data_IF_695047944974
#
_entry.id   IF_695047944974
#
_cell.length_a   1.000
_cell.length_b   1.000
_cell.length_c   1.000
_cell.angle_alpha   90.00
_cell.angle_beta   90.00
_cell.angle_gamma   90.00
#
_symmetry.space_group_name_H-M   'P 1'
#
loop_
_entity.id
_entity.type
_entity.pdbx_description
1 polymer ?
#
# COMPACT_ATOMS: atom_id res chain seq x y z
N UNK A 1 -71.55 11.25 6.03
CA UNK A 1 -70.62 11.73 6.32
C UNK A 1 -69.33 11.11 7.01
N UNK A 2 -68.34 10.53 6.06
CA UNK A 2 -67.35 9.67 6.06
C UNK A 2 -66.23 10.46 6.25
N UNK A 3 -65.73 10.21 8.33
CA UNK A 3 -64.03 10.80 9.03
C UNK A 3 -63.13 10.02 8.10
N UNK A 4 -62.58 10.09 7.26
CA UNK A 4 -61.09 9.93 6.76
C UNK A 4 -60.21 9.91 8.01
N UNK A 5 -59.94 8.72 8.61
CA UNK A 5 -58.79 8.80 9.07
C UNK A 5 -57.33 9.09 8.43
N UNK A 6 -56.58 9.80 8.85
CA UNK A 6 -55.11 9.77 8.23
C UNK A 6 -54.09 9.48 8.91
N UNK A 7 -53.87 8.29 8.89
CA UNK A 7 -52.82 7.94 9.64
C UNK A 7 -51.52 8.39 8.16
N UNK A 8 -50.15 8.90 8.78
CA UNK A 8 -49.29 8.66 8.25
C UNK A 8 -48.33 9.99 8.08
N UNK A 9 -47.32 10.51 9.41
CA UNK A 9 -46.49 11.56 8.69
C UNK A 9 -45.57 11.17 9.86
N UNK A 10 -44.61 10.22 10.16
CA UNK A 10 -43.13 10.44 10.57
C UNK A 10 -42.09 10.32 9.52
N UNK A 11 -41.50 11.65 9.90
CA UNK A 11 -40.36 12.16 9.14
C UNK A 11 -39.45 11.30 9.88
N UNK A 12 -39.02 10.03 9.52
CA UNK A 12 -37.30 10.20 9.96
C UNK A 12 -36.37 10.13 9.34
N UNK A 13 -35.87 11.36 9.80
CA UNK A 13 -34.70 12.12 9.17
C UNK A 13 -33.32 11.10 9.23
N UNK A 14 -33.01 10.58 8.11
CA UNK A 14 -31.90 9.85 7.90
C UNK A 14 -30.75 10.53 7.49
N UNK A 15 -30.72 11.16 8.64
CA UNK A 15 -29.25 11.70 9.05
C UNK A 15 -27.70 11.00 8.37
N UNK A 16 -27.87 11.00 7.23
CA UNK A 16 -26.59 10.27 6.31
C UNK A 16 -25.29 10.68 7.00
N UNK A 17 -24.75 9.39 7.83
CA UNK A 17 -23.44 9.50 8.55
C UNK A 17 -22.65 9.69 7.20
N UNK A 18 -22.12 10.43 6.76
CA UNK A 18 -20.84 10.64 5.93
C UNK A 18 -19.96 10.05 6.74
N UNK A 19 -19.16 9.42 6.85
CA UNK A 19 -17.66 8.93 7.39
C UNK A 19 -16.97 9.54 6.58
N UNK A 20 -15.69 10.66 6.99
CA UNK A 20 -15.00 11.21 6.08
C UNK A 20 -13.99 10.15 6.69
N UNK A 21 -13.77 9.08 5.58
CA UNK A 21 -12.52 8.28 5.56
C UNK A 21 -11.89 9.44 5.01
N UNK A 22 -10.29 9.42 6.19
CA UNK A 22 -9.13 10.20 5.44
C UNK A 22 -8.69 8.65 4.43
N UNK A 23 -7.87 9.22 3.12
CA UNK A 23 -7.60 8.25 2.61
C UNK A 23 -6.39 7.86 3.47
N UNK A 24 -6.30 6.73 3.57
CA UNK A 24 -5.44 5.49 4.67
C UNK A 24 -4.42 4.86 3.98
N UNK A 25 -3.42 5.61 3.48
CA UNK A 25 -2.07 5.19 2.49
C UNK A 25 -2.30 3.94 2.71
N UNK A 26 -2.05 2.88 1.86
CA UNK A 26 -1.69 1.46 1.78
C UNK A 26 -0.29 1.53 2.13
N UNK A 27 0.27 0.51 2.83
CA UNK A 27 1.62 0.48 2.55
C UNK A 27 1.53 -0.92 2.35
N UNK A 28 2.64 -1.58 1.02
CA UNK A 28 2.80 -2.36 1.01
C UNK A 28 4.31 -3.33 1.41
N UNK A 29 4.30 -4.92 1.68
CA UNK A 29 5.42 -5.39 2.23
C UNK A 29 6.24 -5.81 0.95
N UNK A 30 6.92 -5.33 0.34
CA UNK A 30 8.08 -6.28 -0.69
C UNK A 30 8.26 -7.31 -0.68
N UNK A 31 8.28 -8.40 -1.47
CA UNK A 31 8.80 -9.54 -1.04
C UNK A 31 9.98 -9.58 -0.96
N UNK A 32 10.73 -10.22 -0.36
CA UNK A 32 12.56 -10.64 -0.16
C UNK A 32 12.78 -10.77 -1.65
N UNK A 33 13.76 -10.00 -1.99
CA UNK A 33 14.12 -10.27 -3.31
C UNK A 33 15.54 -10.83 -2.70
N UNK A 34 16.39 -11.83 -3.27
CA UNK A 34 17.49 -12.49 -2.83
C UNK A 34 18.50 -12.28 -4.46
N UNK A 35 19.61 -11.53 -4.61
CA UNK A 35 20.36 -10.86 -5.54
C UNK A 35 21.63 -12.06 -5.26
N UNK A 36 21.66 -12.82 -3.93
CA UNK A 36 22.93 -14.02 -4.39
C UNK A 36 23.83 -13.09 -3.12
N UNK A 37 25.18 -14.21 -3.08
CA UNK A 37 25.85 -13.54 -2.47
C UNK A 37 25.64 -12.61 -0.73
N UNK A 38 24.55 -13.18 -0.12
CA UNK A 38 24.14 -12.51 0.75
C UNK A 38 23.31 -10.87 0.62
N UNK A 39 23.67 -10.57 -0.22
CA UNK A 39 22.16 -9.60 -0.88
C UNK A 39 20.46 -9.96 -0.82
N UNK A 40 20.38 -9.00 0.11
CA UNK A 40 18.63 -9.09 0.20
C UNK A 40 18.04 -8.13 0.02
N UNK A 41 17.51 -7.60 -0.61
CA UNK A 41 16.45 -6.54 -0.36
C UNK A 41 14.91 -6.70 -0.36
N UNK A 42 14.74 -6.00 1.28
CA UNK A 42 13.68 -6.06 1.54
C UNK A 42 12.43 -4.81 2.17
N UNK A 43 11.38 -4.30 2.65
CA UNK A 43 10.95 -2.98 3.38
C UNK A 43 9.48 -3.06 2.65
N UNK A 44 9.17 -1.66 2.58
CA UNK A 44 8.25 -1.52 2.27
C UNK A 44 7.47 -0.36 1.55
N UNK A 45 6.63 -0.30 0.75
CA UNK A 45 6.20 0.80 -0.15
C UNK A 45 4.88 1.45 -0.22
N UNK A 46 5.24 2.84 1.04
CA UNK A 46 3.33 2.98 0.58
C UNK A 46 3.23 4.28 -0.73
N UNK A 47 1.49 4.16 -0.46
CA UNK A 47 0.86 4.92 -1.56
C UNK A 47 -0.38 5.53 -1.07
N UNK A 48 -0.85 6.37 -2.41
CA UNK A 48 -2.34 7.47 -1.60
C UNK A 48 -3.28 6.54 -1.99
N UNK A 49 -3.50 5.33 -1.82
CA UNK A 49 -4.67 4.48 -2.18
C UNK A 49 -4.85 4.67 -3.44
N UNK A 50 -4.54 5.11 -4.29
CA UNK A 50 -5.14 4.99 -5.71
C UNK A 50 -4.97 3.55 -6.42
N UNK A 51 -5.97 3.21 -6.78
CA UNK A 51 -6.20 1.89 -7.27
C UNK A 51 -5.82 1.81 -8.92
N UNK A 52 -5.09 0.81 -9.38
CA UNK A 52 -5.05 0.39 -10.63
C UNK A 52 -3.75 1.18 -11.12
N UNK A 53 -3.48 1.70 -12.34
CA UNK A 53 -1.88 2.41 -12.50
C UNK A 53 -1.95 3.14 -11.59
N UNK A 54 -0.68 3.47 -11.08
CA UNK A 54 0.51 4.21 -10.16
C UNK A 54 1.27 5.44 -11.17
N UNK A 55 1.86 6.30 -10.77
CA UNK A 55 3.23 7.22 -11.04
C UNK A 55 3.95 7.79 -9.93
N UNK A 56 5.04 7.59 -10.45
CA UNK A 56 5.78 8.73 -8.65
C UNK A 56 5.04 9.41 -7.79
N UNK A 57 4.12 10.11 -8.50
CA UNK A 57 3.84 10.71 -7.37
C UNK A 57 2.59 10.04 -6.10
N UNK A 58 2.02 8.91 -6.52
CA UNK A 58 1.00 7.82 -5.83
C UNK A 58 2.07 7.03 -5.13
N UNK A 59 3.05 7.03 -4.89
CA UNK A 59 4.13 6.84 -4.05
C UNK A 59 4.60 7.53 -2.68
N UNK A 60 4.02 7.93 -1.87
CA UNK A 60 3.91 8.39 -0.82
C UNK A 60 5.51 8.46 -0.21
N UNK A 61 5.82 7.31 0.18
CA UNK A 61 6.71 6.98 1.23
C UNK A 61 7.67 5.64 0.64
N UNK A 62 8.69 5.05 1.12
CA UNK A 62 9.27 3.71 0.94
C UNK A 62 10.72 4.01 1.78
N UNK A 63 10.87 2.80 2.31
CA UNK A 63 11.40 2.02 2.91
C UNK A 63 12.43 0.68 2.83
N UNK A 64 13.28 1.05 2.03
CA UNK A 64 13.76 -0.63 1.20
C UNK A 64 15.08 -0.54 1.93
N UNK A 65 15.65 -1.64 2.65
CA UNK A 65 16.69 -2.55 2.82
C UNK A 65 17.51 -3.05 2.10
N UNK A 66 18.21 -3.04 1.59
CA UNK A 66 19.42 -4.15 0.86
C UNK A 66 20.51 -4.75 2.03
N UNK A 67 20.76 -5.40 2.63
CA UNK A 67 21.40 -6.20 3.40
C UNK A 67 22.51 -6.74 2.43
N UNK A 68 23.73 -6.51 3.04
CA UNK A 68 25.01 -7.17 2.76
C UNK A 68 25.04 -8.60 3.62
N UNK A 69 25.41 -9.85 3.22
CA UNK A 69 25.64 -10.71 3.29
C UNK A 69 26.66 -10.96 4.57
N UNK A 70 27.31 -9.88 5.13
CA UNK A 70 29.01 -10.02 5.89
C UNK A 70 29.06 -9.29 7.01
N UNK A 71 27.72 -8.87 7.33
CA UNK A 71 27.39 -8.20 9.15
C UNK A 71 26.86 -6.90 8.87
N UNK A 72 25.69 -6.54 8.33
CA UNK A 72 24.69 -5.94 8.50
C UNK A 72 24.99 -3.89 8.13
N UNK A 73 25.89 -3.23 6.76
CA UNK A 73 26.13 -2.83 6.19
C UNK A 73 25.15 -2.17 5.36
N UNK A 74 23.72 -2.87 5.30
CA UNK A 74 23.10 -2.59 3.81
C UNK A 74 22.83 -1.50 3.69
N UNK A 75 22.52 -0.69 2.47
CA UNK A 75 22.05 0.49 2.26
C UNK A 75 20.28 0.68 1.93
N UNK A 76 20.10 1.79 2.60
CA UNK A 76 18.72 1.87 3.08
C UNK A 76 18.07 3.00 1.99
N UNK A 77 17.47 2.50 1.07
CA UNK A 77 16.54 3.51 -0.34
C UNK A 77 15.55 4.15 0.66
N UNK A 78 15.61 5.22 0.86
CA UNK A 78 13.89 6.22 1.32
C UNK A 78 13.77 7.34 0.70
N UNK A 79 12.62 7.37 0.89
CA UNK A 79 12.03 8.69 0.19
C UNK A 79 12.87 10.00 0.25
N UNK A 80 13.64 10.34 1.31
CA UNK A 80 14.10 11.51 1.44
C UNK A 80 15.72 11.15 0.80
N UNK A 81 16.25 10.20 0.36
CA UNK A 81 18.01 10.09 0.21
C UNK A 81 18.00 9.17 -1.75
N UNK A 82 16.44 8.87 -2.02
CA UNK A 82 16.35 8.69 -3.39
C UNK A 82 15.04 8.92 -3.76
N UNK A 83 15.39 8.77 -5.51
CA UNK A 83 14.18 8.76 -6.51
C UNK A 83 13.76 7.92 -6.96
N UNK A 84 12.24 7.24 -7.14
CA UNK A 84 11.55 6.18 -7.79
C UNK A 84 10.95 6.52 -9.11
N UNK A 85 11.92 5.67 -10.27
CA UNK A 85 11.56 5.46 -11.80
C UNK A 85 10.59 4.39 -11.57
N UNK A 86 9.44 4.40 -12.15
CA UNK A 86 8.03 3.89 -12.38
C UNK A 86 7.51 3.97 -14.05
N UNK A 87 7.45 2.87 -14.31
CA UNK A 87 6.49 2.50 -15.54
C UNK A 87 6.08 1.51 -15.36
N UNK A 88 4.68 1.53 -15.56
CA UNK A 88 3.43 0.15 -15.72
C UNK A 88 3.95 -0.40 -14.18
N UNK A 89 3.43 0.09 -13.35
CA UNK A 89 3.68 -0.14 -11.92
C UNK A 89 1.78 0.17 -11.22
N UNK A 90 1.25 -1.08 -10.98
CA UNK A 90 -0.18 -0.83 -10.65
C UNK A 90 -0.16 -1.40 -9.47
N UNK A 91 -1.70 -1.17 -8.37
CA UNK A 91 -2.57 -2.69 -7.38
C UNK A 91 -3.37 -2.75 -7.47
N UNK A 92 -4.24 -3.37 -7.26
CA UNK A 92 -5.44 -3.89 -6.81
C UNK A 92 -5.68 -3.75 -5.64
N UNK A 93 -5.32 -2.80 -4.82
CA UNK A 93 -5.58 -2.57 -3.38
C UNK A 93 -5.45 -3.96 -2.60
N UNK A 94 -4.66 -4.88 -2.88
CA UNK A 94 -3.98 -5.78 -1.89
C UNK A 94 -2.48 -6.41 -2.89
N UNK A 95 -2.04 -6.26 -4.03
CA UNK A 95 -0.91 -6.28 -4.35
C UNK A 95 -0.42 -5.35 -4.91
N UNK A 96 1.18 -5.00 -5.15
CA UNK A 96 1.45 -4.27 -5.27
C UNK A 96 2.63 -4.67 -6.84
N UNK A 97 2.23 -4.23 -8.61
CA UNK A 97 2.37 -5.12 -9.03
C UNK A 97 3.07 -4.40 -10.68
N UNK A 98 4.10 -5.09 -11.23
CA UNK A 98 5.04 -4.28 -12.46
C UNK A 98 4.75 -4.96 -13.55
N UNK A 99 4.02 -4.04 -14.43
CA UNK A 99 3.59 -5.15 -15.62
C UNK A 99 4.72 -5.32 -16.77
N UNK A 100 4.76 -6.80 -17.18
CA UNK A 100 5.61 -6.76 -18.38
C UNK A 100 4.28 -6.84 -19.90
N UNK A 101 4.85 -6.75 -20.63
CA UNK A 101 6.59 -6.57 -20.81
C UNK A 101 6.34 -4.88 -20.27
N UNK A 102 7.60 -3.70 -20.41
CA UNK A 102 8.11 -2.87 -20.45
C UNK A 102 8.35 -2.52 -19.22
N UNK A 103 7.59 -3.20 -17.63
CA UNK A 103 7.26 -2.45 -16.91
C UNK A 103 8.77 -2.18 -15.96
N UNK A 104 8.73 -0.96 -15.04
CA UNK A 104 10.07 -1.12 -14.39
C UNK A 104 9.80 -0.05 -13.39
N UNK A 105 10.15 -1.11 -11.51
CA UNK A 105 9.88 -0.30 -10.41
C UNK A 105 11.45 0.20 -10.19
N UNK A 106 12.19 1.13 -10.13
CA UNK A 106 13.68 1.58 -9.55
C UNK A 106 13.67 2.60 -8.51
N UNK A 107 14.82 2.38 -7.93
CA UNK A 107 14.68 3.53 -7.00
C UNK A 107 16.33 3.89 -6.55
N UNK A 108 17.08 5.04 -6.85
CA UNK A 108 18.38 5.77 -7.27
C UNK A 108 18.89 6.60 -6.36
N UNK A 109 19.97 6.54 -5.92
CA UNK A 109 20.50 7.83 -4.94
C UNK A 109 21.52 8.16 -5.83
N UNK A 110 22.08 9.89 -5.22
CA UNK A 110 21.14 10.70 -4.76
C UNK A 110 20.24 10.87 -6.11
N UNK A 111 18.93 11.85 -5.35
CA UNK A 111 17.78 12.10 -6.48
C UNK A 111 17.91 12.60 -7.55
N UNK A 112 19.33 13.39 -7.80
CA UNK A 112 19.47 13.06 -9.24
C UNK A 112 20.03 11.87 -10.12
N UNK A 113 19.20 11.84 -11.23
CA UNK A 113 19.34 10.51 -12.50
C UNK A 113 20.68 10.66 -13.44
N UNK A 114 21.56 11.91 -13.01
CA UNK A 114 22.99 11.82 -13.52
C UNK A 114 24.36 11.48 -13.05
N UNK A 115 24.10 11.14 -11.73
CA UNK A 115 25.03 11.07 -10.69
C UNK A 115 24.69 9.61 -9.75
N UNK A 116 24.35 8.42 -10.54
CA UNK A 116 23.82 7.65 -9.44
C UNK A 116 24.86 6.43 -8.22
N UNK A 117 24.74 6.74 -7.12
CA UNK A 117 26.13 6.05 -6.23
C UNK A 117 25.56 4.66 -5.76
N UNK A 118 24.09 4.47 -5.96
CA UNK A 118 22.70 3.23 -5.49
C UNK A 118 22.07 3.41 -6.24
N UNK A 119 21.54 2.36 -6.76
CA UNK A 119 20.85 1.81 -7.52
C UNK A 119 19.80 0.47 -7.21
N UNK A 120 18.53 0.96 -6.61
CA UNK A 120 18.13 -0.50 -6.98
C UNK A 120 16.61 -0.84 -7.66
N UNK A 121 16.62 -1.67 -8.34
CA UNK A 121 15.65 -2.38 -8.98
C UNK A 121 15.23 -3.46 -8.62
N UNK A 122 13.80 -3.58 -8.53
CA UNK A 122 12.81 -4.79 -7.91
C UNK A 122 12.89 -5.13 -9.36
N UNK A 123 11.91 -4.58 -10.24
CA UNK A 123 11.59 -4.90 -11.65
C UNK A 123 11.88 -4.36 -12.53
N UNK A 124 12.42 -5.17 -13.43
CA UNK A 124 12.86 -4.59 -14.82
C UNK A 124 12.61 -5.35 -16.03
N UNK A 125 11.69 -5.06 -16.89
CA UNK A 125 11.28 -6.24 -18.04
C UNK A 125 11.32 -5.06 -19.45
N UNK A 126 12.39 -3.96 -19.48
CA UNK A 126 12.52 -3.50 -20.59
C UNK A 126 14.18 -3.83 -21.07
N UNK A 127 14.94 -3.10 -21.93
CA UNK A 127 15.85 -3.69 -22.49
C UNK A 127 16.05 -5.30 -22.86
N UNK A 128 14.96 -5.84 -23.27
CA UNK A 128 15.56 -7.65 -23.55
C UNK A 128 15.80 -8.22 -22.61
N UNK A 129 16.21 -8.21 -21.21
CA UNK A 129 16.33 -9.10 -20.17
C UNK A 129 15.23 -8.50 -18.79
N UNK A 130 14.57 -9.49 -18.69
CA UNK A 130 13.81 -9.50 -16.98
C UNK A 130 14.28 -9.90 -16.20
N UNK A 131 14.68 -8.43 -14.90
CA UNK A 131 15.45 -8.71 -14.20
C UNK A 131 15.21 -7.82 -12.84
N UNK A 132 15.79 -8.00 -11.88
CA UNK A 132 15.95 -7.53 -10.74
C UNK A 132 17.65 -6.90 -10.27
N UNK A 133 17.93 -6.42 -9.64
CA UNK A 133 19.61 -5.64 -10.17
C UNK A 133 19.23 -4.30 -8.83
N UNK A 134 20.57 -4.83 -7.86
CA UNK A 134 21.24 -3.92 -7.02
C UNK A 134 22.61 -3.35 -7.65
N UNK A 135 22.82 -2.23 -7.78
CA UNK A 135 23.82 -1.36 -8.38
C UNK A 135 24.30 -0.44 -6.84
N UNK A 136 25.88 -1.05 -6.68
CA UNK A 136 26.51 0.12 -5.90
C UNK A 136 27.48 0.60 -6.40
N UNK A 137 28.28 1.77 -5.73
CA UNK A 137 29.81 2.02 -6.51
C UNK A 137 30.71 1.49 -6.42
N UNK A 138 30.86 0.09 -6.21
CA UNK A 138 31.83 -0.62 -6.58
C UNK A 138 31.60 -2.32 -7.51
N UNK A 139 29.94 -2.54 -7.98
CA UNK A 139 29.72 -3.66 -7.99
C UNK A 139 28.36 -3.11 -8.04
N UNK A 140 27.97 -4.40 -9.73
CA UNK A 140 26.46 -4.37 -10.30
C UNK A 140 25.98 -6.37 -10.21
N UNK A 141 25.01 -6.36 -8.71
CA UNK A 141 24.34 -7.59 -8.87
C UNK A 141 22.98 -7.85 -9.22
N UNK A 142 22.88 -8.47 -10.83
CA UNK A 142 21.98 -8.67 -10.82
C UNK A 142 21.38 -10.22 -10.97
N UNK A 143 20.53 -10.54 -10.99
CA UNK A 143 19.25 -11.70 -10.83
C UNK A 143 18.21 -11.78 -12.00
N UNK A 144 18.20 -12.84 -13.06
CA UNK A 144 17.33 -12.97 -14.02
C UNK A 144 15.63 -12.94 -13.48
N UNK A 145 14.77 -12.26 -13.59
CA UNK A 145 13.75 -12.70 -12.87
C UNK A 145 12.87 -13.73 -14.40
N UNK A 146 12.47 -15.40 -13.80
CA UNK A 146 13.04 -15.95 -14.67
C UNK A 146 11.12 -15.75 -15.77
N UNK A 147 11.52 -15.62 -17.05
CA UNK A 147 9.83 -15.36 -18.12
C UNK A 147 8.69 -16.27 -18.20
N UNK A 148 8.78 -17.46 -17.20
CA UNK A 148 7.78 -18.61 -17.17
C UNK A 148 6.62 -18.09 -16.40
N UNK A 149 6.72 -16.50 -16.22
CA UNK A 149 5.49 -16.09 -15.95
C UNK A 149 5.27 -15.07 -16.65
N UNK A 150 5.86 -14.74 -18.06
CA UNK A 150 6.03 -13.90 -18.88
C UNK A 150 4.08 -13.27 -19.70
N UNK A 151 3.06 -14.12 -18.63
CA UNK A 151 1.89 -13.53 -19.72
C UNK A 151 1.22 -12.56 -18.17
N UNK A 152 1.64 -12.82 -16.80
CA UNK A 152 1.29 -12.37 -15.84
C UNK A 152 2.09 -11.34 -15.07
N UNK A 153 1.02 -9.96 -14.32
CA UNK A 153 2.42 -8.95 -13.78
C UNK A 153 3.04 -9.46 -12.66
N UNK A 154 4.24 -9.02 -12.59
CA UNK A 154 5.38 -9.29 -11.77
C UNK A 154 4.75 -8.91 -10.52
N UNK A 155 4.52 -9.63 -9.18
CA UNK A 155 3.86 -9.21 -7.80
C UNK A 155 5.43 -8.64 -7.52
N UNK A 156 5.57 -6.98 -6.56
CA UNK A 156 6.54 -7.19 -6.20
C UNK A 156 6.21 -6.94 -4.68
N UNK A 157 5.15 -7.30 -4.24
CA UNK A 157 4.98 -6.72 -2.61
C UNK A 157 3.20 -6.99 -2.59
N UNK A 158 2.92 -6.91 -1.64
CA UNK A 158 1.77 -7.90 -0.77
C UNK A 158 1.17 -6.06 0.12
N UNK A 159 -0.31 -6.06 0.59
CA UNK A 159 -1.02 -5.29 1.36
C UNK A 159 -0.39 -5.58 2.72
N UNK A 160 0.07 -4.91 3.74
CA UNK A 160 0.55 -5.16 5.28
C UNK A 160 -0.53 -5.48 5.89
N UNK A 161 -0.99 -6.36 6.19
CA UNK A 161 -2.00 -6.42 7.43
C UNK A 161 -1.87 -5.12 8.53
N UNK A 162 -3.27 -4.82 8.16
CA UNK A 162 -3.82 -3.40 9.16
C UNK A 162 -4.20 -4.32 10.49
N UNK A 163 -3.46 -4.30 11.40
CA UNK A 163 -4.08 -4.50 12.65
C UNK A 163 -4.68 -3.48 12.82
N UNK A 164 -6.31 -3.53 12.61
CA UNK A 164 -7.07 -2.69 13.31
C UNK A 164 -7.05 -2.61 14.86
N UNK A 165 -6.54 -2.20 15.67
CA UNK A 165 -7.03 -1.51 16.99
C UNK A 165 -7.90 -0.91 16.95
N UNK A 166 -9.55 -1.68 17.56
CA UNK A 166 -10.46 -0.79 17.45
C UNK A 166 -10.22 0.19 18.16
N UNK A 167 -10.47 1.67 17.65
CA UNK A 167 -10.49 2.59 18.42
C UNK A 167 -11.60 2.73 19.77
N UNK A 168 -11.52 2.71 20.53
CA UNK A 168 -12.40 3.37 21.93
C UNK A 168 -13.65 3.43 21.70
N UNK A 169 -13.91 4.57 20.88
CA UNK A 169 -15.02 5.07 20.08
C UNK A 169 -16.00 4.48 19.43
N UNK A 170 -15.51 2.86 19.17
CA UNK A 170 -16.21 2.07 18.53
C UNK A 170 -17.04 1.21 19.68
N UNK A 171 -16.87 1.27 20.65
CA UNK A 171 -17.15 0.12 22.43
C UNK A 171 -18.57 1.54 22.81
N UNK A 172 -18.28 2.54 22.54
CA UNK A 172 -18.89 3.93 23.24
C UNK A 172 -20.83 4.01 22.65
N UNK A 173 -19.85 3.71 20.98
CA UNK A 173 -21.26 3.94 20.11
C UNK A 173 -22.63 2.39 20.37
N UNK A 174 -21.98 1.42 20.57
CA UNK A 174 -22.41 0.13 20.90
C UNK A 174 -22.82 -0.02 22.40
N UNK A 175 -22.22 0.93 23.74
CA UNK A 175 -22.55 0.64 24.79
C UNK A 175 -23.91 1.90 25.09
N UNK A 176 -23.97 3.05 23.88
CA UNK A 176 -24.89 4.50 23.69
C UNK A 176 -26.30 3.59 23.62
N UNK A 177 -26.45 2.84 22.44
CA UNK A 177 -27.53 1.68 22.06
C UNK A 177 -27.99 0.79 22.87
N UNK A 178 -26.93 0.05 23.40
CA UNK A 178 -27.84 -0.71 24.54
C UNK A 178 -28.52 0.36 25.66
N UNK A 179 -28.12 1.50 26.47
CA UNK A 179 -28.42 1.68 27.24
C UNK A 179 -30.02 2.56 27.31
N UNK A 180 -30.09 3.11 25.48
CA UNK A 180 -31.09 3.49 25.08
C UNK A 180 -32.56 2.80 25.18
N UNK A 181 -32.31 1.32 25.28
CA UNK A 181 -33.09 0.28 25.28
C UNK A 181 -33.80 0.53 26.91
N UNK A 182 -32.80 0.17 27.54
CA UNK A 182 -33.32 0.31 29.19
C UNK A 182 -34.28 1.59 29.64
N UNK A 183 -33.64 2.69 29.28
CA UNK A 183 -34.55 4.00 29.41
C UNK A 183 -35.38 3.61 29.24
N UNK A 184 -36.39 3.50 28.12
CA UNK A 184 -37.76 3.49 27.74
C UNK A 184 -38.78 2.41 27.90
N UNK A 185 -38.09 1.39 29.30
CA UNK A 185 -38.99 0.68 29.64
C UNK A 185 -39.60 1.14 31.43
N UNK A 186 -39.51 2.49 31.33
CA UNK A 186 -39.81 2.58 32.90
C UNK A 186 -41.00 3.55 32.98
N UNK A 187 -41.61 3.98 32.20
CA UNK A 187 -43.17 4.63 32.63
C UNK A 187 -44.10 4.12 32.01
N UNK A 188 -44.97 3.40 33.43
CA UNK A 188 -46.67 3.18 33.95
C UNK A 188 -46.63 4.09 34.46
N UNK A 189 -47.82 5.06 33.85
CA UNK A 189 -48.55 6.10 35.06
C UNK A 189 -49.20 5.17 35.59
N UNK A 190 -48.70 5.50 37.33
CA UNK A 190 -50.69 4.93 37.86
C UNK A 190 -51.68 6.57 37.76
#
# INVERSE_FOLDING_TARGET
MLKKLAFLGLFSAISALSANYAAQAAVFNINSLDFGDGFVASGTITTDDTIGSLTSANLTNWDITVTDGVGGSGFNFTETNSGAFIQGLSTDGTQLTVLFPNGVLQFQTPVNPFLSDFVLSLARFDFGRNRAAYINRIDVIDVDIDPLASSSPYIIGELAETTTTPEPGSIFALLGLGLGFVAAKGKKQA
#
